data_IF_771494728313
#
_entry.id   IF_771494728313
#
_cell.length_a   1.000
_cell.length_b   1.000
_cell.length_c   1.000
_cell.angle_alpha   90.00
_cell.angle_beta   90.00
_cell.angle_gamma   90.00
#
_symmetry.space_group_name_H-M   'P 1'
#
loop_
_entity.id
_entity.type
_entity.pdbx_description
1 polymer ?
#
# COMPACT_ATOMS: atom_id res chain seq x y z
N UNK A 1 23.19 -1.98 21.13
CA UNK A 1 22.24 -2.77 20.92
C UNK A 1 20.67 -2.93 20.78
N UNK A 2 20.19 -2.80 21.98
CA UNK A 2 18.90 -2.72 22.27
C UNK A 2 17.95 -1.87 22.04
N UNK A 3 18.36 -0.41 21.71
CA UNK A 3 17.70 0.77 20.98
C UNK A 3 17.33 0.53 19.29
N UNK A 4 18.63 -0.33 18.62
CA UNK A 4 18.37 -0.69 17.21
C UNK A 4 17.28 -1.65 17.35
N UNK A 5 17.05 -2.44 18.19
CA UNK A 5 15.67 -3.70 17.83
C UNK A 5 14.55 -3.47 18.42
N UNK A 6 14.52 -2.32 19.09
CA UNK A 6 12.93 -1.38 19.75
C UNK A 6 12.59 -0.76 18.20
N UNK A 7 13.42 0.19 17.61
CA UNK A 7 13.47 0.86 16.26
C UNK A 7 12.68 -0.33 15.32
N UNK A 8 13.37 -0.89 14.94
CA UNK A 8 13.02 -2.29 13.93
C UNK A 8 11.72 -2.93 14.13
N UNK A 9 11.33 -3.28 15.42
CA UNK A 9 10.40 -3.93 16.04
C UNK A 9 8.96 -2.63 16.26
N UNK A 10 9.21 -1.36 15.96
CA UNK A 10 8.57 -0.74 15.92
C UNK A 10 8.04 0.03 14.11
N UNK A 11 9.01 -0.18 13.51
CA UNK A 11 8.84 0.27 12.24
C UNK A 11 8.12 -1.16 11.77
N UNK A 12 7.45 -2.15 12.65
CA UNK A 12 6.47 -3.41 11.81
C UNK A 12 5.44 -3.39 12.02
N UNK A 13 4.98 -2.49 12.71
CA UNK A 13 3.16 -2.60 13.36
C UNK A 13 2.71 -1.55 13.05
N UNK A 14 1.99 -0.85 11.28
CA UNK A 14 1.09 -0.10 10.85
C UNK A 14 1.25 -0.15 9.42
N UNK A 15 2.22 -0.89 8.52
CA UNK A 15 2.36 -0.61 7.41
C UNK A 15 1.61 -1.78 6.62
N UNK A 16 -0.07 -1.54 6.73
CA UNK A 16 -0.45 -2.97 5.74
C UNK A 16 -0.45 -2.55 4.17
N UNK A 17 0.26 -3.85 3.65
CA UNK A 17 -0.28 -3.79 1.96
C UNK A 17 -1.87 -3.64 2.13
N UNK A 18 -2.10 -3.54 1.62
CA UNK A 18 -3.56 -3.55 0.45
C UNK A 18 -3.55 -4.27 -0.60
N UNK A 19 -4.11 -5.35 -0.61
CA UNK A 19 -4.73 -6.14 -2.01
C UNK A 19 -6.02 -6.19 -2.53
N UNK A 20 -6.49 -5.53 -3.22
CA UNK A 20 -7.71 -6.19 -3.84
C UNK A 20 -7.83 -6.78 -5.40
N UNK A 21 -8.65 -8.11 -5.21
CA UNK A 21 -8.87 -8.42 -6.66
C UNK A 21 -9.98 -8.50 -7.23
N UNK A 22 -10.04 -9.09 -8.83
CA UNK A 22 -11.13 -9.10 -9.22
C UNK A 22 -11.77 -10.35 -8.92
N UNK A 23 -13.16 -10.38 -9.14
CA UNK A 23 -13.92 -11.93 -9.20
C UNK A 23 -12.74 -13.18 -10.25
N UNK A 24 -12.72 -12.45 -11.21
CA UNK A 24 -11.34 -13.72 -12.09
C UNK A 24 -10.20 -13.82 -11.05
N UNK A 25 -9.96 -13.50 -9.94
CA UNK A 25 -8.44 -13.69 -8.74
C UNK A 25 -7.53 -12.58 -9.47
N UNK A 26 -7.33 -11.57 -10.61
CA UNK A 26 -6.63 -11.06 -10.96
C UNK A 26 -6.65 -9.79 -9.87
N UNK A 27 -5.51 -9.11 -9.86
CA UNK A 27 -5.14 -8.14 -8.68
C UNK A 27 -6.06 -6.90 -9.76
N UNK A 28 -6.60 -6.27 -8.76
CA UNK A 28 -7.20 -4.67 -8.68
C UNK A 28 -6.79 -3.46 -8.34
N UNK A 29 -6.41 -3.76 -7.32
CA UNK A 29 -5.18 -2.37 -6.61
C UNK A 29 -4.17 -3.33 -5.64
N UNK A 30 -3.52 -2.82 -5.72
CA UNK A 30 -1.74 -2.63 -4.18
C UNK A 30 -2.08 -1.24 -3.77
N UNK A 31 -1.72 -1.78 -2.72
CA UNK A 31 -0.84 0.53 -1.88
C UNK A 31 -0.68 -0.13 -0.60
N UNK A 32 0.29 0.75 0.14
CA UNK A 32 0.03 0.54 1.61
C UNK A 32 -0.64 1.57 2.36
N UNK A 33 -1.19 0.71 3.46
CA UNK A 33 -1.94 1.89 4.51
C UNK A 33 -0.93 2.30 5.64
N UNK A 34 -0.47 3.49 5.86
CA UNK A 34 -0.03 4.03 7.43
C UNK A 34 -0.99 4.08 8.44
N UNK A 35 -1.16 3.67 9.28
CA UNK A 35 -2.03 4.41 10.15
C UNK A 35 -3.73 4.24 9.90
N UNK A 36 -4.09 3.77 9.13
CA UNK A 36 -5.28 3.36 8.55
C UNK A 36 -5.19 4.10 7.23
N UNK A 37 -4.03 5.10 7.20
CA UNK A 37 -4.19 5.88 6.01
C UNK A 37 -3.32 5.29 4.70
N UNK A 38 -3.64 5.66 3.44
CA UNK A 38 -3.45 5.52 2.50
C UNK A 38 -1.46 6.08 2.27
N UNK A 39 -0.57 5.69 1.99
CA UNK A 39 0.93 5.73 2.12
C UNK A 39 1.43 5.05 1.04
N UNK A 40 2.21 6.14 0.23
CA UNK A 40 3.56 5.84 -0.67
C UNK A 40 2.32 5.54 -2.19
N UNK A 41 2.84 4.92 -2.57
CA UNK A 41 2.72 4.28 -4.17
C UNK A 41 1.50 3.34 -4.16
N UNK A 42 0.11 3.84 -5.14
CA UNK A 42 -1.34 2.91 -5.24
C UNK A 42 -0.91 2.77 -6.27
N UNK A 43 -1.65 1.69 -6.91
CA UNK A 43 -1.30 1.09 -8.38
C UNK A 43 -2.76 0.06 -8.23
N UNK A 44 -3.81 1.07 -9.51
CA UNK A 44 -5.39 0.21 -9.58
C UNK A 44 -4.53 -0.67 -11.13
N UNK A 45 -5.10 -1.53 -11.36
CA UNK A 45 -5.23 -2.79 -12.78
C UNK A 45 -6.62 -2.55 -13.30
N UNK A 46 -6.58 -3.15 -14.44
CA UNK A 46 -7.61 -3.34 -15.13
C UNK A 46 -7.83 -4.99 -15.37
N UNK A 47 -8.95 -5.29 -15.15
CA UNK A 47 -9.55 -6.36 -15.65
C UNK A 47 -8.00 -7.68 -16.39
N UNK A 48 -7.64 -7.51 -16.97
CA UNK A 48 -6.60 -8.04 -17.82
C UNK A 48 -4.96 -8.19 -17.04
N UNK A 49 -5.23 -7.15 -16.02
CA UNK A 49 -3.82 -7.06 -15.35
C UNK A 49 -2.73 -5.93 -16.14
N UNK A 50 -3.52 -5.29 -16.71
CA UNK A 50 -2.26 -4.24 -16.99
C UNK A 50 -2.60 -2.80 -16.39
N UNK A 51 -1.75 -2.15 -15.55
CA UNK A 51 -1.90 -1.15 -14.86
C UNK A 51 -2.73 -0.03 -15.89
N UNK A 52 -3.48 0.24 -14.83
CA UNK A 52 -4.53 1.07 -15.18
C UNK A 52 -4.52 2.74 -14.50
N UNK A 53 -4.27 2.85 -13.51
CA UNK A 53 -3.64 3.83 -12.93
C UNK A 53 -2.50 3.50 -12.08
N UNK A 54 -1.50 4.86 -11.90
CA UNK A 54 -0.90 5.13 -11.04
C UNK A 54 -0.54 6.50 -10.18
N UNK A 55 -0.48 6.28 -8.81
CA UNK A 55 -0.90 7.33 -8.03
C UNK A 55 0.24 7.05 -6.55
N UNK A 56 0.57 8.69 -6.05
CA UNK A 56 1.06 8.52 -4.84
C UNK A 56 -0.14 9.06 -3.56
N UNK A 57 0.33 8.55 -2.53
CA UNK A 57 -0.69 8.87 -1.51
C UNK A 57 -0.15 9.28 -0.47
N UNK A 58 -0.14 10.51 0.81
CA UNK A 58 0.66 10.80 1.79
C UNK A 58 -0.25 11.26 3.09
N UNK A 59 -0.79 10.44 3.74
CA UNK A 59 -0.96 10.68 4.99
C UNK A 59 -2.58 10.66 4.32
N UNK A 60 -3.27 9.85 3.83
CA UNK A 60 -4.38 9.42 2.95
C UNK A 60 -4.98 11.00 1.41
N UNK A 61 -3.94 11.58 1.47
CA UNK A 61 -4.26 12.61 0.31
C UNK A 61 -3.53 12.63 -0.94
N UNK A 62 -4.12 12.15 -1.89
CA UNK A 62 -3.29 12.06 -3.48
C UNK A 62 -2.44 13.22 -3.52
N UNK A 63 -0.75 12.65 -3.36
CA UNK A 63 0.23 13.89 -3.97
C UNK A 63 0.33 13.67 -5.36
N UNK A 64 -0.31 15.09 -5.85
CA UNK A 64 -0.29 14.97 -7.40
C UNK A 64 0.96 16.07 -7.94
#
# INVERSE_FOLDING_TARGET
MVSYILKILTKTVKDGERLKHYDNGQLKEKGTLKDGKQEGEWLEYHENGQLKIKRNYKDGKLEV
#
